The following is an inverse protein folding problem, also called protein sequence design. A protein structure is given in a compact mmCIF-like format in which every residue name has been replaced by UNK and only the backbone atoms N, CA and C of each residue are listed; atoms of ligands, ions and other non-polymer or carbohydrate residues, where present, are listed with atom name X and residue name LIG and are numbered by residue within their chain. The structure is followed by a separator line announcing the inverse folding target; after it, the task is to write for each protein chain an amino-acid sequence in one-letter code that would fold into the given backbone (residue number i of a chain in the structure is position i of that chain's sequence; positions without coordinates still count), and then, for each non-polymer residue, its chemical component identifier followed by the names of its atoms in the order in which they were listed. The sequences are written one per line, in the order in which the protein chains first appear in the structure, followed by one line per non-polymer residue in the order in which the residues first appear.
data_IF_434299289715
#
_entry.id   IF_434299289715
#
_cell.length_a   1.000
_cell.length_b   1.000
_cell.length_c   1.000
_cell.angle_alpha   90.00
_cell.angle_beta   90.00
_cell.angle_gamma   90.00
#
_symmetry.space_group_name_H-M   'P 1'
#
loop_
_entity.id
_entity.type
_entity.pdbx_description
1 polymer ?
#
# COMPACT_ATOMS: atom_id res chain seq x y z
N UNK A 1 -46.56 -15.04 44.45
CA UNK A 1 -47.02 -16.17 44.06
C UNK A 1 -47.81 -15.73 43.23
N UNK A 2 -47.90 -15.22 41.94
CA UNK A 2 -48.51 -14.87 40.92
C UNK A 2 -48.55 -15.01 39.25
N UNK A 3 -48.32 -15.99 38.60
CA UNK A 3 -49.98 -16.57 38.24
C UNK A 3 -50.20 -15.79 36.98
N UNK A 4 -49.95 -16.39 35.77
CA UNK A 4 -50.15 -15.68 34.59
C UNK A 4 -51.62 -16.76 33.92
N UNK A 5 -52.81 -16.19 33.32
CA UNK A 5 -53.55 -17.12 32.62
C UNK A 5 -53.58 -16.35 31.04
N UNK A 6 -52.96 -16.78 30.07
CA UNK A 6 -54.13 -17.37 28.69
C UNK A 6 -54.25 -16.33 27.57
N UNK A 7 -54.33 -16.05 26.48
CA UNK A 7 -54.87 -17.74 25.67
C UNK A 7 -53.86 -17.36 24.34
N UNK A 8 -53.65 -18.88 23.55
CA UNK A 8 -53.94 -19.00 22.15
C UNK A 8 -55.90 -19.60 21.88
N UNK A 9 -56.19 -19.95 20.22
CA UNK A 9 -55.07 -20.37 19.60
C UNK A 9 -55.57 -19.28 18.01
N UNK A 10 -55.91 -19.82 16.50
CA UNK A 10 -55.64 -21.09 16.06
C UNK A 10 -55.76 -20.31 14.15
N UNK A 11 -54.81 -21.13 13.44
CA UNK A 11 -54.27 -21.77 12.61
C UNK A 11 -54.95 -21.29 11.15
N UNK A 12 -53.90 -21.21 9.93
CA UNK A 12 -54.20 -21.81 8.67
C UNK A 12 -55.47 -20.79 7.73
N UNK A 13 -54.97 -21.21 6.62
CA UNK A 13 -54.26 -22.31 5.46
C UNK A 13 -53.19 -21.78 4.63
N UNK A 14 -52.50 -22.62 3.93
CA UNK A 14 -51.90 -22.13 2.73
C UNK A 14 -52.52 -22.70 1.42
N UNK A 15 -52.22 -22.02 0.72
CA UNK A 15 -52.28 -22.29 -1.01
C UNK A 15 -51.24 -22.91 -1.94
N UNK A 16 -51.32 -24.02 -2.67
CA UNK A 16 -50.69 -24.36 -3.51
C UNK A 16 -50.05 -24.48 -4.86
N UNK A 17 -49.10 -24.13 -5.38
CA UNK A 17 -49.07 -24.28 -7.16
C UNK A 17 -49.17 -23.25 -7.62
N UNK A 18 -48.69 -23.12 -9.38
CA UNK A 18 -48.32 -24.39 -9.81
C UNK A 18 -47.06 -24.50 -10.55
N UNK A 19 -46.22 -25.27 -11.16
CA UNK A 19 -44.96 -25.51 -11.54
C UNK A 19 -44.90 -25.03 -12.82
N UNK A 20 -42.98 -24.06 -13.19
CA UNK A 20 -43.37 -24.33 -14.71
C UNK A 20 -41.86 -25.02 -15.00
N UNK A 21 -41.25 -25.55 -16.50
CA UNK A 21 -40.48 -26.07 -16.51
C UNK A 21 -39.40 -25.43 -17.15
N UNK A 22 -38.33 -25.51 -17.36
CA UNK A 22 -37.33 -24.91 -18.32
C UNK A 22 -36.82 -23.30 -17.81
N UNK A 23 -35.56 -23.50 -17.80
CA UNK A 23 -34.18 -23.35 -18.74
C UNK A 23 -33.53 -23.96 -18.29
N UNK A 24 -32.38 -24.99 -18.88
CA UNK A 24 -30.94 -25.03 -18.23
C UNK A 24 -29.98 -24.00 -19.09
N UNK A 25 -29.44 -22.75 -18.14
CA UNK A 25 -28.53 -22.09 -18.81
C UNK A 25 -27.03 -22.50 -18.27
N UNK A 26 -26.46 -23.72 -19.24
CA UNK A 26 -25.35 -23.35 -18.40
C UNK A 26 -24.51 -22.33 -18.88
N UNK A 27 -23.92 -21.39 -17.30
CA UNK A 27 -22.76 -20.40 -17.36
C UNK A 27 -21.93 -21.36 -17.77
N UNK A 28 -20.91 -20.70 -18.99
CA UNK A 28 -19.75 -21.39 -18.79
C UNK A 28 -18.98 -20.86 -17.66
N UNK A 29 -18.05 -21.08 -16.81
CA UNK A 29 -17.15 -21.14 -16.03
C UNK A 29 -15.70 -20.62 -16.91
N UNK A 30 -15.69 -18.91 -17.54
CA UNK A 30 -14.77 -18.47 -18.28
C UNK A 30 -13.72 -18.78 -16.57
N UNK A 31 -13.39 -19.80 -16.52
CA UNK A 31 -11.94 -19.63 -15.49
C UNK A 31 -10.80 -18.29 -15.72
N UNK A 32 -11.36 -17.28 -15.74
CA UNK A 32 -10.47 -16.13 -15.58
C UNK A 32 -9.00 -16.61 -15.32
N UNK A 33 -7.43 -16.54 -15.64
CA UNK A 33 -6.60 -17.03 -14.78
C UNK A 33 -5.77 -16.06 -13.99
N UNK A 34 -6.22 -16.73 -12.50
CA UNK A 34 -5.50 -16.02 -11.19
C UNK A 34 -4.01 -16.25 -11.63
N UNK A 35 -3.70 -15.37 -12.53
CA UNK A 35 -1.87 -15.28 -12.53
C UNK A 35 -2.23 -12.99 -12.14
N UNK A 36 -0.99 -13.37 -11.76
CA UNK A 36 -0.73 -11.42 -11.51
C UNK A 36 -1.62 -10.91 -10.35
N UNK A 37 -1.70 -11.82 -9.48
CA UNK A 37 -2.14 -11.03 -8.25
C UNK A 37 -0.51 -10.78 -7.39
N UNK A 38 0.36 -11.24 -7.71
CA UNK A 38 1.83 -10.76 -7.56
C UNK A 38 1.71 -9.31 -8.38
N UNK A 39 1.85 -8.13 -7.93
CA UNK A 39 1.88 -6.88 -8.10
C UNK A 39 3.50 -6.50 -8.38
N UNK A 40 3.83 -6.97 -9.41
CA UNK A 40 5.56 -6.65 -10.14
C UNK A 40 5.89 -5.41 -10.34
N UNK A 41 6.99 -4.57 -9.72
CA UNK A 41 7.18 -3.08 -9.74
C UNK A 41 7.87 -2.71 -10.97
N UNK A 42 7.94 -1.15 -11.99
CA UNK A 42 8.49 -0.82 -12.70
C UNK A 42 10.02 -0.48 -12.00
N UNK A 43 11.04 -1.18 -12.66
CA UNK A 43 12.60 -0.70 -11.66
C UNK A 43 13.08 0.91 -12.04
N UNK A 44 13.00 1.11 -12.91
CA UNK A 44 12.92 2.44 -13.73
C UNK A 44 11.53 3.19 -13.80
N UNK A 45 11.39 4.46 -13.43
CA UNK A 45 10.23 5.26 -14.96
C UNK A 45 10.82 5.17 -16.35
N UNK A 46 9.59 4.78 -16.88
CA UNK A 46 9.82 4.28 -18.31
C UNK A 46 8.70 4.82 -19.38
N UNK A 47 8.54 5.66 -20.82
CA UNK A 47 7.55 5.60 -21.25
C UNK A 47 6.79 4.49 -21.89
N UNK A 48 5.32 4.64 -21.58
CA UNK A 48 4.33 3.57 -22.39
C UNK A 48 4.18 3.86 -23.49
N UNK A 49 3.30 2.90 -24.32
CA UNK A 49 3.14 3.14 -25.72
C UNK A 49 2.08 2.57 -26.79
N UNK A 50 1.56 2.55 -27.12
CA UNK A 50 0.73 1.63 -27.94
C UNK A 50 0.83 1.10 -28.47
N UNK A 51 1.73 0.56 -29.36
CA UNK A 51 2.64 -0.50 -29.47
C UNK A 51 3.87 -0.73 -29.70
N UNK A 52 4.66 -1.65 -29.62
CA UNK A 52 6.09 -1.68 -30.33
C UNK A 52 6.99 -0.76 -30.53
N UNK A 53 7.35 0.43 -30.26
CA UNK A 53 8.23 1.74 -30.64
C UNK A 53 7.06 2.73 -31.37
N UNK A 54 6.24 2.79 -30.94
CA UNK A 54 4.96 3.40 -31.65
C UNK A 54 5.29 4.84 -30.82
N UNK A 55 4.09 5.27 -30.87
CA UNK A 55 4.07 6.90 -30.17
C UNK A 55 3.65 6.92 -28.53
N UNK A 56 4.54 7.52 -27.54
CA UNK A 56 4.61 7.42 -26.36
C UNK A 56 3.07 8.11 -26.24
N UNK A 57 2.46 7.46 -24.82
CA UNK A 57 1.07 7.93 -24.49
C UNK A 57 0.94 8.26 -23.31
N UNK A 58 2.48 8.06 -22.44
CA UNK A 58 3.13 8.72 -21.07
C UNK A 58 4.13 7.65 -20.09
N UNK A 59 4.22 7.88 -19.32
CA UNK A 59 5.47 7.66 -18.43
C UNK A 59 4.83 7.02 -17.30
N UNK A 60 4.98 5.84 -16.85
CA UNK A 60 5.44 4.82 -15.59
C UNK A 60 6.30 5.67 -14.70
N UNK A 61 5.53 5.81 -13.90
CA UNK A 61 6.38 5.94 -12.50
C UNK A 61 7.76 4.58 -12.16
N UNK A 62 9.00 5.19 -11.53
CA UNK A 62 9.88 4.11 -10.68
C UNK A 62 8.92 3.62 -9.56
N UNK A 63 9.17 2.51 -9.06
CA UNK A 63 8.40 1.78 -8.12
C UNK A 63 6.80 1.58 -8.34
N UNK A 64 5.80 2.12 -9.98
CA UNK A 64 4.68 1.63 -10.03
C UNK A 64 4.18 0.21 -10.43
N UNK A 65 3.40 -0.40 -9.58
CA UNK A 65 3.39 -1.78 -9.47
C UNK A 65 2.20 -2.10 -10.82
N UNK A 66 2.79 -3.12 -11.16
CA UNK A 66 2.35 -3.22 -12.59
C UNK A 66 2.09 -4.80 -12.62
N UNK A 67 1.66 -5.18 -13.91
CA UNK A 67 1.64 -6.87 -14.26
C UNK A 67 2.24 -6.84 -15.82
N UNK A 68 3.46 -7.58 -15.90
CA UNK A 68 3.85 -7.74 -16.78
C UNK A 68 3.54 -8.64 -17.80
N UNK A 69 3.23 -8.73 -19.02
CA UNK A 69 2.44 -9.47 -19.91
C UNK A 69 3.74 -9.78 -20.99
N UNK A 70 2.87 -10.23 -22.30
CA UNK A 70 4.17 -10.78 -23.44
C UNK A 70 5.60 -10.19 -23.62
N UNK A 71 6.68 -10.78 -24.13
CA UNK A 71 7.71 -9.79 -24.65
C UNK A 71 7.87 -9.80 -25.88
N UNK A 72 7.56 -9.23 -26.75
CA UNK A 72 7.45 -8.68 -28.58
C UNK A 72 8.89 -7.65 -28.66
N UNK A 73 10.12 -8.19 -29.52
CA UNK A 73 10.89 -7.06 -30.53
C UNK A 73 11.55 -6.23 -29.92
N UNK A 74 12.27 -6.54 -28.20
CA UNK A 74 12.89 -5.64 -27.18
C UNK A 74 11.94 -5.21 -26.46
N UNK A 75 10.72 -5.16 -26.31
CA UNK A 75 9.40 -4.45 -25.77
C UNK A 75 8.52 -5.26 -24.73
N UNK A 76 8.34 -5.02 -23.27
CA UNK A 76 7.16 -5.55 -22.90
C UNK A 76 6.41 -4.79 -22.61
N UNK A 77 5.19 -5.70 -22.39
CA UNK A 77 3.93 -5.07 -22.42
C UNK A 77 3.46 -5.59 -20.89
N UNK A 78 3.00 -4.53 -20.33
CA UNK A 78 2.53 -3.41 -19.25
C UNK A 78 1.11 -3.18 -19.05
N UNK A 79 0.45 -4.54 -18.20
CA UNK A 79 -1.07 -4.16 -17.98
C UNK A 79 -0.78 -2.72 -16.35
N UNK A 80 -1.71 -2.15 -16.24
CA UNK A 80 -1.71 -1.44 -15.23
C UNK A 80 -3.10 -0.39 -14.65
N UNK A 81 -3.46 0.01 -13.80
CA UNK A 81 -4.72 0.23 -13.31
C UNK A 81 -4.01 1.51 -12.17
N UNK A 82 -4.74 2.71 -11.82
CA UNK A 82 -4.85 3.84 -11.23
C UNK A 82 -5.82 4.18 -10.64
N UNK A 83 -5.65 5.83 -10.42
CA UNK A 83 -7.32 6.72 -10.28
C UNK A 83 -6.52 8.04 -10.91
N UNK A 84 -7.79 8.61 -11.58
CA UNK A 84 -7.74 9.73 -12.64
C UNK A 84 -8.60 11.08 -12.09
N UNK A 85 -8.43 12.45 -12.07
CA UNK A 85 -9.33 12.79 -11.56
C UNK A 85 -10.62 13.28 -12.54
N UNK A 86 -11.63 12.77 -12.61
CA UNK A 86 -12.61 12.63 -13.47
C UNK A 86 -12.79 14.08 -14.50
N UNK A 87 -12.33 15.04 -14.06
CA UNK A 87 -12.22 16.21 -14.88
C UNK A 87 -11.29 16.24 -16.10
N UNK A 88 -9.98 14.96 -15.65
CA UNK A 88 -9.23 15.67 -16.53
C UNK A 88 -9.31 14.10 -17.56
N UNK A 89 -10.28 13.78 -17.96
CA UNK A 89 -11.00 12.56 -18.65
C UNK A 89 -12.34 13.14 -19.45
N UNK A 90 -12.49 12.54 -20.18
CA UNK A 90 -13.54 12.51 -21.48
C UNK A 90 -13.65 11.07 -22.09
N UNK A 91 -15.40 11.13 -21.95
CA UNK A 91 -15.78 9.84 -22.46
C UNK A 91 -15.16 10.12 -24.04
N UNK A 92 -15.02 8.67 -24.62
CA UNK A 92 -14.40 8.39 -25.62
C UNK A 92 -14.16 6.58 -26.20
N UNK A 93 -14.85 6.29 -27.36
CA UNK A 93 -14.96 5.34 -27.16
C UNK A 93 -14.47 4.71 -28.69
N UNK A 94 -13.09 5.76 -29.14
CA UNK A 94 -11.79 5.31 -30.20
C UNK A 94 -11.24 4.14 -29.26
N UNK A 95 -10.71 3.07 -30.78
CA UNK A 95 -9.85 2.14 -30.13
C UNK A 95 -10.34 0.43 -29.33
N UNK A 96 -11.61 0.68 -29.04
CA UNK A 96 -12.72 0.38 -28.00
C UNK A 96 -12.03 0.40 -26.40
N UNK A 97 -11.94 1.60 -26.23
CA UNK A 97 -11.71 2.01 -24.80
C UNK A 97 -12.95 3.02 -24.11
N UNK A 98 -12.93 3.69 -23.08
CA UNK A 98 -14.43 4.27 -23.12
C UNK A 98 -13.73 5.62 -22.81
N UNK A 99 -12.73 5.90 -22.01
CA UNK A 99 -12.26 7.82 -21.56
C UNK A 99 -10.65 7.64 -22.54
N UNK A 100 -11.02 9.27 -22.70
CA UNK A 100 -9.63 10.14 -23.24
C UNK A 100 -8.91 10.91 -22.41
N UNK A 101 -7.58 11.15 -22.26
CA UNK A 101 -7.08 12.13 -21.25
C UNK A 101 -7.26 13.13 -21.53
N UNK A 102 -7.72 14.54 -21.65
CA UNK A 102 -7.99 16.05 -21.72
C UNK A 102 -6.45 17.06 -21.84
N UNK A 103 -5.93 16.42 -20.46
CA UNK A 103 -4.82 17.52 -19.97
C UNK A 103 -3.28 16.81 -20.18
N UNK A 104 -2.22 17.29 -20.66
CA UNK A 104 -0.85 16.35 -20.85
C UNK A 104 -0.68 16.49 -18.85
N UNK A 105 0.16 15.36 -18.99
CA UNK A 105 1.01 14.96 -18.00
C UNK A 105 -0.15 14.30 -17.05
N UNK A 106 -0.99 14.16 -17.13
CA UNK A 106 -2.50 14.03 -16.32
C UNK A 106 -1.90 12.79 -15.45
N UNK A 107 -1.65 13.08 -14.21
CA UNK A 107 -1.24 11.90 -13.04
C UNK A 107 -2.27 10.67 -12.99
N UNK A 108 -2.32 9.90 -13.08
CA UNK A 108 -2.95 8.30 -12.71
C UNK A 108 -2.07 8.28 -11.05
N UNK A 109 -2.94 7.74 -10.18
CA UNK A 109 -2.24 7.90 -8.89
C UNK A 109 -2.77 6.47 -8.47
N UNK A 110 -2.45 5.98 -7.18
CA UNK A 110 -2.72 4.64 -7.10
C UNK A 110 -3.66 4.23 -5.85
N UNK A 111 -4.35 5.41 -5.65
CA UNK A 111 -5.60 5.49 -5.22
C UNK A 111 -6.09 7.03 -5.47
N UNK A 112 -7.84 7.00 -4.90
CA UNK A 112 -8.83 7.92 -5.28
C UNK A 112 -8.65 9.05 -4.46
N UNK A 113 -7.44 9.49 -3.89
CA UNK A 113 -6.98 10.71 -3.28
C UNK A 113 -6.04 11.44 -3.88
N UNK A 114 -5.76 12.72 -4.06
CA UNK A 114 -4.66 13.64 -4.43
C UNK A 114 -3.48 13.87 -3.92
N UNK A 115 -3.34 12.67 -2.69
CA UNK A 115 -2.17 13.10 -2.23
C UNK A 115 -1.16 11.68 -2.46
N UNK A 116 -2.40 10.52 -2.62
CA UNK A 116 -1.41 9.44 -2.86
C UNK A 116 -0.76 9.48 -4.41
N UNK A 117 0.29 8.58 -4.32
CA UNK A 117 1.76 8.28 -5.29
C UNK A 117 0.96 8.43 -6.96
N UNK A 118 2.02 8.86 -7.39
CA UNK A 118 1.68 8.48 -8.99
C UNK A 118 2.48 7.38 -9.37
N UNK A 119 1.12 6.31 -10.16
CA UNK A 119 1.81 5.56 -10.84
C UNK A 119 2.63 5.98 -12.24
N UNK A 120 1.38 6.71 -13.18
CA UNK A 120 2.08 7.34 -14.17
C UNK A 120 1.34 8.66 -14.42
N UNK A 121 2.24 9.01 -15.52
CA UNK A 121 1.74 10.58 -15.89
C UNK A 121 1.17 10.37 -17.27
N UNK A 122 -0.20 10.66 -17.76
CA UNK A 122 -0.62 10.41 -19.29
C UNK A 122 -1.05 11.62 -19.87
N UNK A 123 -0.29 11.57 -21.34
CA UNK A 123 -0.64 12.70 -22.38
C UNK A 123 -1.83 12.86 -22.56
N UNK A 124 -2.15 14.00 -23.21
CA UNK A 124 -3.22 14.49 -24.06
C UNK A 124 -3.55 13.48 -25.18
N UNK A 125 -5.14 12.59 -24.84
CA UNK A 125 -5.26 12.01 -26.15
C UNK A 125 -4.81 10.44 -25.70
N UNK A 126 -4.28 10.21 -24.83
CA UNK A 126 -4.80 8.95 -24.66
C UNK A 126 -5.66 8.18 -24.11
N UNK A 127 -5.67 6.83 -24.40
CA UNK A 127 -6.76 5.96 -24.20
C UNK A 127 -7.49 5.20 -23.24
N UNK A 128 -8.14 4.95 -22.26
CA UNK A 128 -7.77 4.12 -20.84
C UNK A 128 -9.42 3.23 -21.35
N UNK A 129 -9.68 2.42 -20.28
CA UNK A 129 -10.88 1.40 -19.73
C UNK A 129 -11.25 2.08 -18.69
N UNK A 130 -12.26 2.39 -18.52
CA UNK A 130 -12.97 2.90 -17.06
C UNK A 130 -13.98 1.40 -16.66
N UNK A 131 -13.18 1.42 -15.35
CA UNK A 131 -13.23 0.53 -14.10
C UNK A 131 -14.27 0.94 -13.31
N UNK A 132 -14.55 2.30 -12.65
CA UNK A 132 -15.12 2.81 -12.19
C UNK A 132 -15.06 3.98 -11.45
N UNK A 133 -15.71 4.75 -10.66
CA UNK A 133 -16.19 6.10 -9.86
C UNK A 133 -15.74 5.96 -8.97
N UNK A 134 -15.65 6.58 -7.86
CA UNK A 134 -15.10 7.30 -6.41
C UNK A 134 -14.86 8.28 -6.52
N UNK A 135 -16.09 9.32 -6.05
CA UNK A 135 -16.23 10.92 -5.98
C UNK A 135 -15.88 11.47 -7.22
N UNK A 136 -14.82 12.13 -7.04
CA UNK A 136 -14.04 13.20 -8.42
C UNK A 136 -12.98 12.51 -8.89
N UNK A 137 -13.10 11.06 -8.86
CA UNK A 137 -12.15 10.30 -9.05
C UNK A 137 -12.92 9.17 -10.37
N UNK A 138 -12.30 8.99 -11.47
CA UNK A 138 -12.31 7.61 -12.25
C UNK A 138 -11.23 6.80 -12.06
N UNK A 139 -11.19 5.41 -11.90
CA UNK A 139 -10.60 4.17 -11.93
C UNK A 139 -10.16 4.11 -13.40
N UNK A 140 -8.83 3.94 -13.52
CA UNK A 140 -8.70 3.84 -15.49
C UNK A 140 -7.59 2.14 -15.69
N UNK A 141 -7.63 1.85 -16.73
CA UNK A 141 -6.80 0.24 -17.04
C UNK A 141 -6.30 0.80 -18.20
N UNK A 142 -4.84 0.39 -18.56
CA UNK A 142 -4.34 0.65 -19.26
C UNK A 142 -3.31 -1.25 -19.40
N UNK A 143 -3.47 -1.60 -20.85
CA UNK A 143 -2.21 -2.36 -21.53
C UNK A 143 -1.26 -1.66 -22.37
N UNK A 144 -0.15 -1.57 -22.42
CA UNK A 144 0.81 -0.88 -23.48
C UNK A 144 2.00 -1.17 -22.97
N UNK A 145 3.09 -0.41 -24.07
CA UNK A 145 4.06 -1.29 -24.26
C UNK A 145 5.56 -0.65 -23.54
N UNK A 146 6.40 -0.76 -22.89
CA UNK A 146 7.51 -0.37 -22.40
C UNK A 146 8.53 -0.78 -23.21
N UNK A 147 9.98 -0.36 -23.45
CA UNK A 147 11.34 -0.85 -23.56
C UNK A 147 11.45 -1.72 -22.40
N UNK A 148 12.04 -3.24 -22.78
CA UNK A 148 12.67 -3.80 -22.30
C UNK A 148 14.22 -3.11 -21.39
N UNK A 149 14.79 -2.47 -22.55
CA UNK A 149 15.66 -1.75 -21.86
C UNK A 149 15.80 -1.18 -19.94
N UNK A 150 14.42 -0.41 -20.17
CA UNK A 150 14.00 0.01 -18.79
C UNK A 150 13.67 -0.58 -17.78
N UNK A 151 13.66 -2.26 -18.12
CA UNK A 151 13.68 -2.89 -17.20
C UNK A 151 14.61 -3.69 -16.38
N UNK A 152 15.63 -3.14 -17.61
CA UNK A 152 17.57 -3.42 -16.53
C UNK A 152 16.92 -2.50 -15.40
N UNK A 153 17.65 -3.11 -13.76
CA UNK A 153 18.03 -2.45 -12.98
C UNK A 153 19.37 -1.71 -13.61
N UNK A 154 19.32 -0.98 -13.14
CA UNK A 154 20.83 -0.02 -13.39
C UNK A 154 22.10 -0.30 -12.68
N UNK A 155 23.17 -1.63 -13.77
CA UNK A 155 24.08 -2.39 -13.05
C UNK A 155 24.78 -1.07 -12.16
N UNK A 156 26.09 -1.13 -11.54
CA UNK A 156 26.23 -0.62 -10.71
C UNK A 156 27.67 0.10 -11.19
N UNK A 157 27.72 1.14 -11.69
CA UNK A 157 28.57 1.63 -12.48
C UNK A 157 29.96 1.55 -11.84
N UNK A 158 31.06 1.58 -11.80
CA UNK A 158 32.41 1.65 -10.99
C UNK A 158 32.41 3.55 -11.20
N UNK A 159 33.00 3.57 -10.04
CA UNK A 159 32.94 5.29 -10.27
C UNK A 159 34.51 5.74 -11.00
N UNK A 160 33.35 7.02 -12.00
CA UNK A 160 34.64 7.89 -12.89
C UNK A 160 35.60 8.00 -12.53
N UNK A 161 37.08 8.00 -12.98
CA UNK A 161 37.60 8.77 -12.06
C UNK A 161 38.02 10.66 -12.55
N UNK A 162 38.18 11.36 -11.06
CA UNK A 162 37.53 12.49 -11.26
C UNK A 162 38.05 13.05 -12.77
N UNK A 163 37.36 14.07 -13.36
CA UNK A 163 37.86 15.08 -14.23
C UNK A 163 38.36 16.22 -13.38
N UNK A 164 39.97 16.72 -14.39
CA UNK A 164 40.53 18.15 -13.98
C UNK A 164 39.45 18.70 -14.27
N UNK A 165 40.20 20.29 -13.31
CA UNK A 165 38.83 21.18 -13.62
C UNK A 165 38.93 22.07 -15.16
N UNK A 166 38.14 22.74 -15.43
CA UNK A 166 38.46 23.57 -16.48
C UNK A 166 37.04 24.66 -16.16
N UNK A 167 37.35 26.01 -16.53
CA UNK A 167 36.28 27.33 -15.80
C UNK A 167 35.52 27.60 -17.22
N UNK A 168 34.39 27.80 -16.87
CA UNK A 168 32.86 28.35 -17.40
C UNK A 168 33.06 29.23 -18.46
N UNK A 169 32.44 28.59 -19.81
CA UNK A 169 32.07 29.88 -20.51
C UNK A 169 30.16 29.69 -20.52
N UNK A 170 29.54 30.77 -20.29
CA UNK A 170 28.04 31.23 -20.20
C UNK A 170 26.83 30.94 -21.25
N UNK A 171 25.82 30.42 -21.04
CA UNK A 171 24.98 31.08 -22.06
C UNK A 171 23.93 31.69 -20.95
N UNK A 172 23.34 32.11 -21.42
CA UNK A 172 21.56 32.73 -20.51
C UNK A 172 20.79 32.03 -20.35
N UNK A 173 19.86 32.54 -19.28
CA UNK A 173 18.89 31.99 -18.50
C UNK A 173 17.72 32.01 -19.58
N UNK A 174 16.69 31.02 -19.33
CA UNK A 174 15.24 30.78 -19.70
C UNK A 174 14.44 30.36 -18.63
N UNK A 175 13.68 31.09 -17.66
CA UNK A 175 12.81 30.98 -16.70
C UNK A 175 11.68 30.22 -16.32
N UNK A 176 12.22 28.61 -16.97
CA UNK A 176 11.39 27.35 -16.77
C UNK A 176 10.48 27.18 -15.26
N UNK A 177 9.65 27.36 -15.33
CA UNK A 177 9.03 26.91 -13.23
C UNK A 177 8.82 25.93 -13.26
N UNK A 178 9.98 24.89 -13.77
CA UNK A 178 9.53 23.73 -13.01
C UNK A 178 9.61 23.45 -11.54
N UNK A 179 8.57 22.28 -11.44
CA UNK A 179 8.48 21.94 -9.73
C UNK A 179 9.94 21.49 -9.23
N UNK A 180 10.44 22.26 -8.50
CA UNK A 180 12.12 22.34 -8.28
C UNK A 180 12.57 21.23 -7.32
N UNK A 181 11.96 19.75 -7.36
CA UNK A 181 13.01 18.44 -6.99
C UNK A 181 14.22 18.30 -7.25
N UNK A 182 15.12 19.39 -6.99
CA UNK A 182 16.97 19.49 -7.47
C UNK A 182 17.43 19.06 -6.33
N UNK A 183 18.58 19.03 -6.19
CA UNK A 183 19.82 18.85 -5.07
C UNK A 183 19.96 20.32 -5.46
N UNK A 184 19.64 20.64 -3.73
CA UNK A 184 19.99 22.24 -3.94
C UNK A 184 21.05 22.37 -2.53
N UNK A 185 21.74 22.89 -2.63
CA UNK A 185 22.86 23.41 -1.62
C UNK A 185 22.24 24.62 -0.29
N UNK A 186 22.00 23.97 0.42
CA UNK A 186 21.08 24.42 1.81
C UNK A 186 22.74 25.37 2.34
N UNK A 187 22.59 26.44 2.97
CA UNK A 187 24.08 27.33 3.74
C UNK A 187 23.97 26.78 4.62
N UNK A 188 25.23 27.00 5.45
CA UNK A 188 25.90 26.93 6.87
C UNK A 188 25.34 28.22 7.54
N UNK A 189 24.62 28.10 8.95
CA UNK A 189 24.03 29.27 9.35
C UNK A 189 22.66 29.13 9.52
N UNK A 190 22.21 28.93 8.31
CA UNK A 190 20.81 28.19 8.22
C UNK A 190 20.05 28.21 9.17
N UNK A 191 19.33 28.57 9.96
CA UNK A 191 17.84 27.80 10.88
C UNK A 191 17.16 26.47 10.25
N UNK A 192 16.34 25.63 10.46
CA UNK A 192 15.13 25.09 10.33
C UNK A 192 14.24 24.66 11.44
N UNK A 193 12.99 24.05 10.68
CA UNK A 193 11.42 24.22 11.73
C UNK A 193 11.58 22.57 10.95
N UNK A 194 11.04 21.99 11.77
CA UNK A 194 9.96 20.99 11.74
C UNK A 194 8.51 21.04 10.69
N UNK A 195 7.99 22.25 10.79
CA UNK A 195 6.76 22.91 10.15
C UNK A 195 7.25 23.97 8.97
N UNK A 196 6.42 24.50 8.21
CA UNK A 196 7.20 25.53 7.35
C UNK A 196 6.15 26.99 7.68
N UNK A 197 6.53 27.47 8.78
CA UNK A 197 6.36 28.65 9.92
C UNK A 197 6.55 28.48 10.85
N UNK A 198 7.22 27.07 11.16
CA UNK A 198 7.17 26.95 12.86
C UNK A 198 8.39 27.30 12.99
N UNK A 199 8.56 27.08 14.51
CA UNK A 199 9.51 27.56 15.50
C UNK A 199 10.97 26.53 15.07
N UNK A 200 12.28 27.78 15.07
CA UNK A 200 13.27 26.73 15.08
C UNK A 200 13.74 25.95 15.79
N UNK A 201 13.92 24.81 15.38
CA UNK A 201 14.52 23.46 15.77
C UNK A 201 16.05 23.02 15.91
N UNK A 202 16.41 23.82 15.27
CA UNK A 202 17.95 23.94 15.27
C UNK A 202 18.12 24.60 13.98
N UNK A 203 19.96 24.74 13.91
CA UNK A 203 20.89 25.70 12.74
C UNK A 203 21.62 24.64 12.09
N UNK A 204 21.25 24.48 11.33
CA UNK A 204 22.54 23.87 10.00
C UNK A 204 23.95 24.38 9.95
N UNK A 205 24.89 24.00 10.77
CA UNK A 205 26.37 24.56 10.78
C UNK A 205 27.29 24.83 9.73
N UNK A 206 26.90 23.56 8.92
CA UNK A 206 27.95 23.49 7.75
C UNK A 206 27.19 23.73 6.39
N UNK A 207 27.43 23.96 5.33
CA UNK A 207 26.24 23.78 3.90
C UNK A 207 26.65 22.54 3.88
N UNK A 208 25.19 22.06 3.69
CA UNK A 208 25.14 20.59 2.95
C UNK A 208 24.05 20.35 1.79
N UNK A 209 24.32 19.47 0.68
CA UNK A 209 23.24 19.05 -0.30
C UNK A 209 22.24 18.07 0.46
N UNK A 210 21.04 18.56 -0.13
CA UNK A 210 19.96 17.74 -0.05
C UNK A 210 18.81 18.09 -1.25
N UNK A 211 18.49 16.82 -1.13
CA UNK A 211 16.68 17.05 -2.33
C UNK A 211 16.06 17.58 -1.67
N UNK A 212 15.34 18.77 -2.89
CA UNK A 212 14.80 19.68 -2.50
C UNK A 212 12.92 18.84 -2.66
N UNK A 213 12.41 18.58 -1.32
CA UNK A 213 11.08 17.89 -1.25
C UNK A 213 9.71 18.91 -1.66
N UNK A 214 9.54 19.76 -1.41
CA UNK A 214 8.42 21.30 -1.38
C UNK A 214 9.26 22.29 -1.09
N UNK A 215 8.45 23.61 -1.64
CA UNK A 215 8.96 25.05 -1.36
C UNK A 215 7.25 25.42 -1.40
N UNK A 216 7.30 26.35 -0.54
CA UNK A 216 5.65 26.82 0.70
C UNK A 216 5.76 27.59 1.14
N UNK A 217 4.82 28.78 1.00
CA UNK A 217 5.43 29.92 1.78
C UNK A 217 6.77 30.97 2.07
N UNK A 218 7.47 30.74 1.20
CA UNK A 218 8.76 31.35 1.44
C UNK A 218 10.00 30.12 1.87
N UNK A 219 8.93 28.68 2.44
CA UNK A 219 9.70 27.90 3.11
C UNK A 219 10.43 26.67 2.15
N UNK A 220 11.43 25.99 2.48
CA UNK A 220 11.93 25.22 1.63
C UNK A 220 12.22 23.55 2.30
N UNK A 221 11.28 22.52 1.95
CA UNK A 221 11.35 21.09 2.71
C UNK A 221 12.62 20.52 2.06
N UNK A 222 13.39 20.29 2.52
CA UNK A 222 14.44 19.82 2.00
C UNK A 222 15.05 18.07 3.02
N UNK A 223 14.73 17.30 2.37
CA UNK A 223 15.20 15.86 2.70
C UNK A 223 16.66 15.88 2.40
N UNK A 224 17.87 15.60 3.62
CA UNK A 224 18.87 15.27 3.79
C UNK A 224 19.15 14.23 3.78
N UNK A 225 20.74 13.13 3.10
CA UNK A 225 20.98 12.15 2.96
C UNK A 225 22.68 12.46 3.98
N UNK A 226 22.29 11.91 5.16
CA UNK A 226 23.17 11.65 6.45
C UNK A 226 22.91 10.59 7.34
N UNK A 227 24.66 10.11 7.59
CA UNK A 227 24.64 9.53 8.66
C UNK A 227 24.82 9.68 10.06
N UNK A 228 23.56 9.12 10.41
CA UNK A 228 23.72 9.87 11.87
C UNK A 228 23.75 8.24 12.90
N UNK A 229 24.53 8.44 14.19
CA UNK A 229 24.87 7.52 15.47
C UNK A 229 23.47 6.69 15.88
N UNK A 230 23.09 5.57 15.55
CA UNK A 230 21.93 4.34 15.92
C UNK A 230 21.42 5.18 17.32
N UNK A 231 22.05 5.52 18.41
CA UNK A 231 21.74 5.70 19.72
C UNK A 231 21.03 7.16 19.60
N UNK A 232 21.28 7.65 18.64
CA UNK A 232 20.73 9.28 18.52
C UNK A 232 19.28 8.97 18.22
N UNK A 233 19.17 7.77 17.05
CA UNK A 233 17.79 7.25 16.69
C UNK A 233 16.72 7.29 17.93
N UNK A 234 15.33 7.55 18.14
CA UNK A 234 14.45 7.20 18.86
C UNK A 234 13.78 6.09 17.88
N UNK A 235 13.11 4.81 18.72
CA UNK A 235 12.71 3.51 18.24
C UNK A 235 12.04 3.42 16.65
N UNK A 236 12.93 2.72 15.99
CA UNK A 236 12.66 2.88 14.31
C UNK A 236 11.18 1.95 14.20
N UNK A 237 10.22 2.57 14.17
CA UNK A 237 8.29 1.70 13.86
C UNK A 237 8.76 1.43 12.08
N UNK A 238 8.63 -0.21 11.76
CA UNK A 238 8.56 -0.31 10.53
C UNK A 238 7.68 -0.28 9.44
N UNK A 239 7.61 1.44 9.19
CA UNK A 239 6.85 1.46 7.60
C UNK A 239 6.88 0.78 6.93
N UNK A 240 5.87 -0.35 6.77
CA UNK A 240 6.00 -1.41 5.92
C UNK A 240 5.62 -2.72 6.55
N UNK A 241 5.03 -3.28 7.52
CA UNK A 241 5.07 -4.30 8.23
C UNK A 241 3.02 -4.65 7.76
N UNK A 242 2.55 -5.58 8.01
CA UNK A 242 1.17 -5.50 8.04
C UNK A 242 0.75 -5.34 9.28
N UNK A 243 -0.31 -4.46 8.66
CA UNK A 243 -0.84 -3.84 10.61
C UNK A 243 -1.97 -4.84 10.77
N UNK A 244 -2.52 -4.69 12.05
CA UNK A 244 -3.76 -5.60 12.93
C UNK A 244 -5.25 -4.88 12.40
N UNK A 245 -4.77 -3.41 11.90
CA UNK A 245 -5.96 -3.09 11.01
C UNK A 245 -6.47 -3.95 9.81
N UNK A 246 -5.18 -4.10 8.76
CA UNK A 246 -5.14 -4.67 7.65
C UNK A 246 -5.59 -6.13 7.99
N UNK A 247 -5.41 -7.01 8.74
CA UNK A 247 -5.40 -8.31 9.23
C UNK A 247 -7.31 -8.29 9.30
N UNK A 248 -8.16 -7.36 10.13
CA UNK A 248 -8.84 -7.05 10.45
C UNK A 248 -10.09 -6.42 9.29
N UNK A 249 -9.39 -6.02 8.57
CA UNK A 249 -10.43 -5.20 6.67
C UNK A 249 -9.94 -6.21 6.32
N UNK A 250 -9.07 -7.00 5.71
CA UNK A 250 -8.78 -8.69 4.66
C UNK A 250 -8.94 -9.58 5.18
N UNK A 251 -9.17 -10.48 6.16
CA UNK A 251 -8.96 -11.59 6.69
C UNK A 251 -8.33 -12.77 5.91
N UNK A 252 -8.95 -12.67 5.25
CA UNK A 252 -8.97 -14.19 4.54
C UNK A 252 -7.26 -13.89 3.58
N UNK A 253 -7.17 -13.05 3.32
CA UNK A 253 -5.88 -12.49 2.76
C UNK A 253 -4.60 -12.77 3.24
N UNK A 254 -4.47 -12.72 4.72
CA UNK A 254 -3.56 -12.53 5.44
C UNK A 254 -3.50 -13.94 6.49
N UNK A 255 -4.23 -14.76 6.42
CA UNK A 255 -4.26 -16.34 7.19
C UNK A 255 -2.89 -16.92 6.30
N UNK A 256 -2.12 -17.36 7.21
CA UNK A 256 -0.84 -18.03 6.99
C UNK A 256 0.01 -17.07 6.43
N UNK A 257 0.20 -15.89 6.55
CA UNK A 257 1.12 -15.10 6.24
C UNK A 257 2.01 -14.98 7.51
N UNK A 258 3.37 -14.66 7.82
CA UNK A 258 3.92 -14.14 8.80
C UNK A 258 4.39 -12.62 8.85
N UNK A 259 3.33 -12.14 10.64
CA UNK A 259 3.84 -10.75 10.78
C UNK A 259 5.01 -10.45 11.91
N UNK A 260 5.71 -9.34 12.01
CA UNK A 260 6.58 -9.25 13.43
C UNK A 260 5.75 -8.15 13.68
N UNK A 261 5.20 -8.31 14.92
CA UNK A 261 4.37 -7.14 15.99
C UNK A 261 4.84 -7.13 17.00
N UNK A 262 4.73 -5.61 17.47
CA UNK A 262 5.23 -4.93 18.64
C UNK A 262 3.31 -4.89 19.42
N UNK A 263 3.72 -6.23 20.67
CA UNK A 263 2.30 -6.27 21.82
C UNK A 263 2.54 -5.95 23.00
N UNK A 264 1.54 -5.30 23.14
CA UNK A 264 1.13 -5.37 24.37
C UNK A 264 0.26 -6.54 25.73
N UNK A 265 0.71 -7.13 26.37
CA UNK A 265 0.56 -8.48 27.18
C UNK A 265 -0.68 -8.23 28.58
N UNK A 266 -1.76 -8.29 28.37
CA UNK A 266 -2.64 -8.56 29.43
C UNK A 266 -2.74 -9.82 30.27
N UNK A 267 -2.82 -10.82 29.85
CA UNK A 267 -3.06 -11.56 30.19
C UNK A 267 -2.70 -13.26 29.67
N UNK A 268 -2.37 -14.30 30.50
CA UNK A 268 -2.33 -15.68 29.71
C UNK A 268 -3.52 -16.71 30.55
N UNK A 269 -4.39 -16.74 29.42
CA UNK A 269 -5.54 -17.48 29.62
C UNK A 269 -5.94 -18.94 29.05
N UNK A 270 -6.68 -19.48 29.35
CA UNK A 270 -6.80 -20.94 28.09
C UNK A 270 -7.94 -20.61 27.18
N UNK A 271 -8.42 -21.30 26.44
CA UNK A 271 -9.09 -21.55 25.12
C UNK A 271 -10.92 -22.55 25.71
N UNK A 272 -11.99 -21.96 25.17
CA UNK A 272 -13.07 -22.34 25.75
C UNK A 272 -13.87 -22.85 24.31
N UNK A 273 -15.51 -23.30 24.42
CA UNK A 273 -15.72 -23.90 23.02
C UNK A 273 -16.28 -22.41 22.38
N UNK A 274 -16.09 -21.14 23.20
CA UNK A 274 -16.90 -20.09 22.38
C UNK A 274 -16.05 -19.44 20.61
N UNK A 275 -14.83 -19.90 21.10
CA UNK A 275 -13.69 -19.66 20.41
C UNK A 275 -12.96 -20.39 18.85
N UNK A 276 -13.92 -21.83 18.43
CA UNK A 276 -13.50 -22.39 17.46
C UNK A 276 -12.04 -22.62 16.96
N UNK A 277 -11.70 -21.05 16.70
CA UNK A 277 -9.88 -20.86 16.31
C UNK A 277 -9.08 -20.93 16.71
N UNK A 278 -9.07 -21.24 18.51
CA UNK A 278 -8.09 -21.53 19.12
C UNK A 278 -8.67 -23.02 19.13
N UNK A 279 -7.50 -23.93 19.85
CA UNK A 279 -7.69 -25.63 19.81
C UNK A 279 -8.45 -25.52 21.92
N UNK A 280 -9.40 -26.35 21.62
CA UNK A 280 -9.76 -26.23 23.40
C UNK A 280 -8.94 -26.40 24.35
N UNK A 281 -8.82 -25.54 25.37
CA UNK A 281 -7.77 -26.00 26.43
C UNK A 281 -6.38 -25.03 26.31
N UNK A 282 -6.18 -25.02 25.04
CA UNK A 282 -4.73 -24.06 24.64
C UNK A 282 -4.63 -23.40 25.27
N UNK A 283 -3.20 -22.93 25.94
CA UNK A 283 -2.98 -21.59 26.85
C UNK A 283 -2.62 -20.47 25.06
N UNK A 284 -3.10 -19.36 25.86
CA UNK A 284 -3.10 -18.26 24.45
C UNK A 284 -2.69 -16.80 25.06
N UNK A 285 -1.97 -15.97 25.27
CA UNK A 285 -1.77 -14.77 25.60
C UNK A 285 -2.71 -13.47 24.97
N UNK A 286 -3.78 -13.15 25.73
CA UNK A 286 -4.94 -11.83 25.58
C UNK A 286 -3.01 -10.59 25.58
N UNK A 287 -3.87 -10.39 24.40
CA UNK A 287 -2.62 -9.11 23.76
C UNK A 287 -3.03 -7.79 23.13
N UNK A 288 -2.65 -6.68 23.53
CA UNK A 288 -3.10 -5.14 22.77
C UNK A 288 -2.05 -4.94 21.76
N UNK A 289 -2.43 -4.93 20.46
CA UNK A 289 -1.40 -4.29 19.38
C UNK A 289 -2.06 -4.81 17.80
N UNK A 290 -0.93 -4.50 16.79
CA UNK A 290 0.20 -4.58 17.23
C UNK A 290 0.44 -2.90 17.27
N UNK A 291 0.89 -2.47 18.40
CA UNK A 291 0.93 -1.29 18.56
C UNK A 291 1.72 -0.48 17.76
N UNK A 292 1.17 1.23 17.48
CA UNK A 292 0.34 1.56 18.28
C UNK A 292 -0.87 1.24 18.26
N UNK A 293 -1.82 0.70 17.20
CA UNK A 293 -3.33 0.12 17.62
C UNK A 293 -3.81 -0.16 19.16
N UNK A 294 -4.55 0.21 19.38
CA UNK A 294 -5.10 -0.71 20.59
C UNK A 294 -6.77 -1.68 20.39
N UNK A 295 -6.27 -1.94 19.39
CA UNK A 295 -6.94 -3.70 18.82
C UNK A 295 -6.44 -4.94 19.91
N UNK A 296 -7.36 -5.86 20.03
CA UNK A 296 -7.21 -7.04 20.82
C UNK A 296 -6.24 -7.97 19.78
N UNK A 297 -5.21 -9.46 20.27
CA UNK A 297 -4.99 -10.03 19.65
C UNK A 297 -4.98 -10.87 20.59
N UNK A 298 -4.96 -12.63 20.11
CA UNK A 298 -5.30 -13.92 20.47
C UNK A 298 -3.98 -14.77 20.11
N UNK A 299 -2.70 -14.77 20.88
CA UNK A 299 -1.31 -15.49 20.65
C UNK A 299 -1.16 -16.81 20.96
N UNK A 300 -1.37 -17.82 20.47
CA UNK A 300 -1.14 -19.15 20.89
C UNK A 300 0.07 -19.33 21.17
N UNK A 301 0.52 -19.81 22.44
CA UNK A 301 1.57 -20.04 22.85
C UNK A 301 1.91 -21.73 23.38
N UNK A 302 3.09 -22.61 23.21
CA UNK A 302 3.16 -23.81 23.61
C UNK A 302 2.71 -23.30 25.34
N UNK A 303 2.56 -24.84 25.71
CA UNK A 303 2.29 -25.19 27.65
C UNK A 303 4.05 -24.64 27.72
N UNK A 304 4.55 -25.16 27.13
CA UNK A 304 5.95 -24.81 27.64
C UNK A 304 6.54 -22.95 27.72
N UNK A 305 5.52 -22.73 27.30
CA UNK A 305 6.38 -21.23 27.20
C UNK A 305 5.39 -20.30 28.36
N UNK A 306 3.89 -20.80 28.76
CA UNK A 306 2.68 -20.82 29.74
C UNK A 306 3.88 -19.68 30.85
N UNK A 307 4.61 -20.39 31.43
CA UNK A 307 5.44 -20.07 32.63
C UNK A 307 6.56 -18.86 32.22
N UNK A 308 6.95 -18.57 31.02
CA UNK A 308 7.73 -17.44 30.80
C UNK A 308 6.60 -16.06 30.21
N UNK A 309 5.10 -16.50 29.59
CA UNK A 309 4.40 -15.78 29.07
C UNK A 309 3.84 -14.84 31.01
N UNK A 310 3.64 -15.65 31.58
CA UNK A 310 3.05 -15.61 33.39
C UNK A 310 4.02 -14.47 34.14
N UNK A 311 5.44 -14.91 33.79
CA UNK A 311 5.94 -13.87 34.72
C UNK A 311 6.72 -12.75 33.77
N UNK A 312 6.31 -12.65 33.08
CA UNK A 312 6.38 -10.83 32.50
C UNK A 312 5.35 -10.06 33.34
N UNK A 313 5.83 -8.75 33.00
CA UNK A 313 5.57 -7.42 34.62
C UNK A 313 3.88 -7.31 33.33
N UNK A 314 3.16 -6.87 34.31
CA UNK A 314 1.43 -6.62 33.75
C UNK A 314 1.82 -5.42 32.91
N UNK A 315 1.25 -5.70 31.12
CA UNK A 315 1.37 -4.70 30.42
C UNK A 315 2.50 -4.54 30.29
N UNK A 316 3.36 -5.22 29.43
CA UNK A 316 4.49 -5.49 29.37
C UNK A 316 4.74 -5.41 27.94
N UNK A 317 5.68 -4.62 27.22
CA UNK A 317 5.35 -4.71 25.79
C UNK A 317 6.74 -5.83 25.22
N UNK A 318 6.02 -6.28 24.29
CA UNK A 318 7.40 -7.84 23.83
C UNK A 318 7.08 -7.70 22.24
N UNK A 319 8.14 -8.41 21.04
CA UNK A 319 8.33 -8.16 20.01
C UNK A 319 8.42 -9.64 19.53
N UNK A 320 6.91 -9.94 18.81
CA UNK A 320 6.77 -11.37 18.74
C UNK A 320 6.71 -11.46 16.73
N UNK A 321 7.41 -12.78 16.23
CA UNK A 321 7.54 -12.79 15.09
C UNK A 321 5.96 -14.08 15.13
N UNK A 322 5.25 -14.00 14.54
CA UNK A 322 3.99 -14.75 14.53
C UNK A 322 3.87 -15.08 13.17
N UNK A 323 2.59 -16.46 12.77
CA UNK A 323 1.81 -16.58 11.98
C UNK A 323 0.16 -16.33 12.13
N UNK A 324 -0.34 -15.67 11.17
CA UNK A 324 -1.83 -15.31 11.05
C UNK A 324 -2.60 -16.64 11.31
N UNK A 325 -3.36 -17.03 12.40
CA UNK A 325 -4.14 -18.27 12.11
C UNK A 325 -5.59 -17.75 11.53
N UNK A 326 -6.17 -16.63 11.70
CA UNK A 326 -7.34 -16.03 11.34
C UNK A 326 -7.52 -15.01 12.10
N UNK A 327 -7.67 -14.27 10.71
CA UNK A 327 -7.74 -12.45 10.98
C UNK A 327 -8.87 -12.21 11.99
N UNK A 328 -10.16 -12.95 11.93
CA UNK A 328 -11.40 -12.92 13.10
C UNK A 328 -11.37 -13.84 13.84
N UNK A 329 -12.07 -13.81 14.81
CA UNK A 329 -12.90 -14.89 15.64
C UNK A 329 -14.51 -14.97 15.17
N UNK A 330 -15.11 -16.31 15.51
CA UNK A 330 -16.60 -16.09 14.90
C UNK A 330 -17.59 -14.89 15.49
N UNK A 331 -17.14 -14.38 17.19
CA UNK A 331 -17.99 -12.99 17.53
C UNK A 331 -17.17 -12.04 17.69
N UNK A 332 -16.08 -11.92 17.43
CA UNK A 332 -15.05 -10.80 17.05
C UNK A 332 -13.78 -10.51 16.41
N UNK A 333 -13.96 -9.45 16.27
CA UNK A 333 -13.33 -9.09 15.15
C UNK A 333 -11.50 -8.90 15.63
N UNK A 334 -10.90 -10.08 16.00
CA UNK A 334 -10.10 -10.39 17.11
C UNK A 334 -9.32 -11.27 16.38
N UNK A 335 -8.26 -10.70 15.91
CA UNK A 335 -7.71 -11.63 15.06
C UNK A 335 -6.56 -12.88 15.90
N UNK A 336 -6.36 -13.94 15.42
CA UNK A 336 -5.46 -15.40 16.20
C UNK A 336 -4.17 -15.24 15.55
N UNK A 337 -3.25 -15.11 16.41
CA UNK A 337 -1.82 -15.77 15.68
C UNK A 337 -1.05 -16.84 16.63
N UNK A 338 -0.24 -17.52 15.30
CA UNK A 338 0.51 -18.82 16.05
C UNK A 338 2.15 -17.97 16.74
N UNK A 339 2.58 -18.33 18.02
CA UNK A 339 3.80 -17.48 18.07
C UNK A 339 5.13 -18.71 17.48
N UNK A 340 5.61 -17.74 16.61
CA UNK A 340 6.45 -18.34 15.86
C UNK A 340 8.15 -18.39 16.70
N UNK A 341 8.01 -17.03 17.57
CA UNK A 341 9.42 -16.73 18.49
C UNK A 341 8.96 -15.30 18.83
N UNK A 342 9.82 -14.81 19.72
CA UNK A 342 10.01 -13.41 20.63
C UNK A 342 11.09 -13.37 19.77
N UNK A 343 11.25 -12.22 20.03
CA UNK A 343 12.22 -10.96 19.37
C UNK A 343 13.14 -10.17 20.26
N UNK A 344 12.60 -10.12 21.01
CA UNK A 344 13.05 -9.66 22.73
C UNK A 344 13.61 -11.20 23.69
#
# INVERSE_FOLDING_TARGET
MTAIPQSTPPRSPAPLGPARRGLLLLLPLLAAPLAAQGGDRMPASADFHKDPGGTPLGTLSRNAAVSFGQTRAGWREVTFTGWVETRAVRADTRDGFDVSITVDQTPIRSSADASAPVRAAARTGALFDRLGTSGSWTQVRRTAWVAVASLAAPAPTPPPPAPAAAAPAGRAAQPTTTPDSGVVAVQGGSSFAAEAGGSPIGVLEATRRGRLVERRNGWSRIQLDVWVRDGALGGVQAAGGVSGQDVRDDPERYVGQTVEWSLQVLAVQQADELRPELPLGQPYVLARGPLPETGFVYLLVSEKEVATWRALEPLAEVRVRATVRAGRTRYLPTPVIDLVRRLD
#
